data_IF_802692929143
#
_entry.id   IF_802692929143
#
_cell.length_a   1.000
_cell.length_b   1.000
_cell.length_c   1.000
_cell.angle_alpha   90.00
_cell.angle_beta   90.00
_cell.angle_gamma   90.00
#
_symmetry.space_group_name_H-M   'P 1'
#
loop_
_entity.id
_entity.type
_entity.pdbx_description
1 polymer ?
#
# COMPACT_ATOMS: atom_id res chain seq x y z
N UNK A 1 -10.46 15.60 3.14
CA UNK A 1 -10.69 14.64 2.35
C UNK A 1 -10.95 12.91 2.80
N UNK A 2 -11.65 12.30 1.92
CA UNK A 2 -12.59 10.89 2.71
C UNK A 2 -12.01 9.92 3.71
N UNK A 3 -10.67 9.26 3.02
CA UNK A 3 -9.73 8.70 4.04
C UNK A 3 -9.18 9.09 5.14
N UNK A 4 -8.67 10.36 5.48
CA UNK A 4 -8.56 11.03 6.82
C UNK A 4 -10.11 10.42 7.97
N UNK A 5 -11.22 11.20 6.79
CA UNK A 5 -12.45 11.01 7.97
C UNK A 5 -12.67 9.97 8.19
N UNK A 6 -12.85 8.95 7.69
CA UNK A 6 -12.18 7.62 7.77
C UNK A 6 -11.85 6.93 9.02
N UNK A 7 -10.48 7.42 8.86
CA UNK A 7 -9.23 7.12 9.70
C UNK A 7 -9.02 8.12 11.04
N UNK A 8 -10.32 8.97 11.33
CA UNK A 8 -10.48 9.51 12.18
C UNK A 8 -11.66 8.92 13.37
N UNK A 9 -12.59 8.24 12.12
CA UNK A 9 -13.55 7.23 13.28
C UNK A 9 -12.66 5.62 13.32
N UNK A 10 -11.69 5.71 12.50
CA UNK A 10 -11.03 3.95 13.08
C UNK A 10 -10.20 4.30 14.34
N UNK A 11 -9.40 5.65 14.34
CA UNK A 11 -8.91 6.14 15.09
C UNK A 11 -9.67 5.78 16.88
N UNK A 12 -11.20 6.29 16.70
CA UNK A 12 -11.83 6.46 17.87
C UNK A 12 -12.31 5.01 18.53
N UNK A 13 -12.56 4.14 17.29
CA UNK A 13 -12.95 2.55 17.48
C UNK A 13 -11.73 1.93 18.17
N UNK A 14 -10.33 1.94 17.94
CA UNK A 14 -9.39 1.36 18.04
C UNK A 14 -8.93 2.09 19.81
N UNK A 15 -9.41 3.42 20.03
CA UNK A 15 -9.36 4.01 21.29
C UNK A 15 -9.96 2.91 22.66
N UNK A 16 -11.47 3.37 21.65
CA UNK A 16 -12.64 2.15 22.22
C UNK A 16 -11.59 0.43 22.89
N UNK A 17 -11.26 -0.08 21.60
CA UNK A 17 -10.64 -1.39 21.95
C UNK A 17 -9.46 -1.71 23.16
N UNK A 18 -8.48 -0.86 23.02
CA UNK A 18 -7.52 -0.68 23.43
C UNK A 18 -7.16 0.37 25.00
N UNK A 19 -8.58 0.68 25.28
CA UNK A 19 -8.75 1.36 26.59
C UNK A 19 -8.60 2.84 26.86
N UNK A 20 -6.94 3.33 25.73
CA UNK A 20 -6.48 4.32 25.78
C UNK A 20 -7.30 5.81 25.51
N UNK A 21 -6.65 6.62 26.41
CA UNK A 21 -6.64 8.27 26.44
C UNK A 21 -6.44 8.81 24.76
N UNK A 22 -7.44 10.02 25.31
CA UNK A 22 -7.85 10.46 23.56
C UNK A 22 -6.19 11.26 22.96
N UNK A 23 -5.37 11.70 24.02
CA UNK A 23 -4.13 12.04 23.53
C UNK A 23 -3.31 11.19 22.96
N UNK A 24 -3.30 10.00 23.38
CA UNK A 24 -2.42 8.73 22.96
C UNK A 24 -2.85 8.27 21.67
N UNK A 25 -1.21 7.76 21.10
CA UNK A 25 -1.04 7.52 19.54
C UNK A 25 -2.14 6.52 19.91
N UNK A 26 -2.75 6.37 18.40
CA UNK A 26 -3.22 4.74 18.35
C UNK A 26 -2.37 4.40 17.41
N UNK A 27 -1.27 4.48 17.16
CA UNK A 27 0.03 3.62 15.82
C UNK A 27 0.17 2.26 16.34
N UNK A 28 0.46 2.71 17.53
CA UNK A 28 1.26 1.14 18.28
C UNK A 28 0.22 -0.19 18.51
N UNK A 29 -1.36 0.35 19.14
CA UNK A 29 -2.50 -0.76 19.16
C UNK A 29 -3.38 -1.02 17.23
N UNK A 30 -3.08 0.00 16.51
CA UNK A 30 -2.99 -0.67 14.87
C UNK A 30 -2.42 -1.78 14.89
N UNK A 31 -1.09 -2.18 15.54
CA UNK A 31 -0.28 -3.02 14.91
C UNK A 31 -0.52 -4.23 15.86
N UNK A 32 -0.63 -4.30 17.15
CA UNK A 32 -0.86 -5.03 18.32
C UNK A 32 -2.59 -5.88 17.81
N UNK A 33 -3.59 -4.90 17.68
CA UNK A 33 -4.34 -5.42 17.39
C UNK A 33 -4.73 -5.89 16.25
N UNK A 34 -3.61 -6.12 15.34
CA UNK A 34 -3.56 -6.72 14.45
C UNK A 34 -4.70 -5.87 13.20
N UNK A 35 -4.83 -4.58 13.33
CA UNK A 35 -5.80 -3.86 12.51
C UNK A 35 -5.06 -2.87 11.35
N UNK A 36 -5.31 -3.18 9.84
CA UNK A 36 -4.99 -2.14 8.96
C UNK A 36 -5.48 -0.59 9.31
N UNK A 37 -4.82 0.48 9.27
CA UNK A 37 -5.67 1.12 8.93
C UNK A 37 -5.80 1.67 7.54
N UNK A 38 -7.31 2.75 7.34
CA UNK A 38 -7.77 2.76 5.65
C UNK A 38 -6.95 2.70 4.81
N UNK A 39 -5.76 3.61 4.97
CA UNK A 39 -4.43 4.21 4.05
C UNK A 39 -4.15 2.72 3.77
N UNK A 40 -3.72 2.33 4.82
CA UNK A 40 -2.70 0.88 4.41
C UNK A 40 -3.84 -0.23 3.77
N UNK A 41 -4.76 -0.65 4.33
CA UNK A 41 -6.29 -0.97 3.22
C UNK A 41 -5.94 -0.26 1.53
N UNK A 42 -6.33 1.07 1.35
CA UNK A 42 -6.47 1.15 0.25
C UNK A 42 -5.24 1.27 -0.50
N UNK A 43 -3.90 1.13 -0.25
CA UNK A 43 -2.62 0.58 -0.57
C UNK A 43 -2.41 -0.84 -1.10
N UNK A 44 -3.22 -1.45 0.19
CA UNK A 44 -3.15 -2.92 -0.30
C UNK A 44 -3.70 -3.43 -1.26
N UNK A 45 -4.94 -3.21 -1.44
CA UNK A 45 -5.91 -3.00 -2.48
C UNK A 45 -5.90 -2.65 -3.69
N UNK A 46 -4.99 -1.59 -3.85
CA UNK A 46 -4.48 -0.82 -4.87
C UNK A 46 -3.32 -2.10 -5.41
N UNK A 47 -2.56 -1.99 -4.67
CA UNK A 47 -1.82 -2.92 -4.98
C UNK A 47 -2.38 -3.90 -5.92
N UNK A 48 -2.80 -4.92 -5.21
CA UNK A 48 -3.23 -6.41 -5.37
C UNK A 48 -4.41 -6.42 -6.77
N UNK A 49 -4.78 -4.64 -7.20
CA UNK A 49 -5.78 -4.60 -8.34
C UNK A 49 -4.56 -4.35 -9.63
N UNK A 50 -3.36 -3.53 -9.36
CA UNK A 50 -2.86 -3.61 -9.98
C UNK A 50 -1.91 -5.08 -10.49
N UNK A 51 -2.10 -5.58 -9.51
CA UNK A 51 -1.04 -7.27 -9.85
C UNK A 51 -1.82 -7.99 -10.77
N UNK A 52 -3.07 -7.42 -10.53
CA UNK A 52 -4.17 -8.62 -11.39
C UNK A 52 -4.69 -7.84 -13.32
N UNK A 53 -3.86 -6.91 -13.23
CA UNK A 53 -4.04 -6.08 -14.14
C UNK A 53 -2.56 -6.15 -15.03
N UNK A 54 -2.85 -6.34 -16.85
CA UNK A 54 -2.11 -6.77 -17.40
C UNK A 54 -1.02 -5.45 -17.69
N UNK A 55 -0.28 -5.29 -16.75
CA UNK A 55 0.26 -3.37 -16.91
C UNK A 55 1.62 -3.92 -17.48
N UNK A 56 2.46 -3.48 -18.24
CA UNK A 56 3.64 -3.52 -18.50
C UNK A 56 4.51 -3.26 -17.65
N UNK A 57 5.30 -4.10 -17.33
CA UNK A 57 6.23 -4.40 -16.63
C UNK A 57 8.01 -3.68 -16.62
N UNK A 58 9.26 -3.43 -16.13
CA UNK A 58 10.26 -2.99 -16.90
C UNK A 58 10.93 -3.97 -17.79
N UNK A 59 10.93 -5.67 -16.87
CA UNK A 59 11.67 -6.51 -17.79
C UNK A 59 10.84 -6.73 -18.92
N UNK A 60 9.44 -6.21 -18.94
CA UNK A 60 8.78 -6.59 -20.79
C UNK A 60 9.34 -5.52 -21.85
N UNK A 61 10.15 -4.61 -20.85
CA UNK A 61 10.90 -3.51 -22.17
C UNK A 61 12.31 -3.64 -22.06
N UNK A 62 13.50 -4.29 -21.57
CA UNK A 62 14.63 -4.39 -21.56
C UNK A 62 14.62 -5.85 -21.40
N UNK A 63 15.78 -6.11 -22.44
CA UNK A 63 16.10 -7.81 -22.00
C UNK A 63 17.56 -7.94 -21.44
N UNK A 64 17.67 -7.12 -20.45
CA UNK A 64 18.89 -7.39 -19.46
C UNK A 64 18.19 -7.58 -18.34
N UNK A 65 18.83 -7.91 -16.86
CA UNK A 65 18.09 -7.81 -15.64
C UNK A 65 18.92 -6.66 -15.03
N UNK A 66 17.87 -5.75 -14.82
CA UNK A 66 18.04 -4.50 -13.90
C UNK A 66 17.81 -4.61 -12.52
N UNK A 67 17.85 -3.56 -11.61
CA UNK A 67 17.66 -4.05 -9.82
C UNK A 67 16.29 -3.66 -9.67
N UNK A 68 15.38 -3.23 -10.47
CA UNK A 68 14.18 -2.46 -11.05
C UNK A 68 13.52 -3.41 -11.46
N UNK A 69 14.12 -4.86 -12.13
CA UNK A 69 13.15 -5.54 -13.25
C UNK A 69 11.64 -5.73 -13.24
N UNK A 70 11.53 -6.01 -11.39
CA UNK A 70 9.96 -6.40 -11.01
C UNK A 70 9.29 -5.25 -11.09
N UNK A 71 9.78 -3.99 -11.38
CA UNK A 71 8.25 -2.72 -10.92
C UNK A 71 8.08 -2.68 -12.53
N UNK A 72 6.51 -2.09 -11.79
CA UNK A 72 5.82 -1.51 -13.07
C UNK A 72 6.42 -0.22 -13.79
N UNK A 73 6.30 -0.42 -15.02
CA UNK A 73 6.69 1.14 -15.66
C UNK A 73 5.07 2.01 -15.62
N UNK A 74 5.96 2.99 -15.16
CA UNK A 74 4.73 4.14 -15.07
C UNK A 74 4.73 5.07 -16.67
N UNK A 75 3.67 4.69 -17.11
CA UNK A 75 3.57 5.72 -17.92
C UNK A 75 3.70 7.13 -18.02
N UNK A 76 4.62 7.98 -18.49
CA UNK A 76 4.21 9.49 -18.11
C UNK A 76 3.26 9.80 -18.58
N UNK A 77 2.49 9.97 -18.13
CA UNK A 77 1.05 10.63 -18.48
C UNK A 77 1.46 12.61 -17.88
N UNK A 78 0.66 13.20 -18.82
CA UNK A 78 0.85 14.93 -18.25
C UNK A 78 -0.61 15.48 -17.85
N UNK A 79 -1.73 13.99 -17.26
CA UNK A 79 -2.69 14.78 -16.72
C UNK A 79 -2.73 13.67 -15.14
N UNK A 80 -2.91 14.85 -14.23
CA UNK A 80 -3.24 14.06 -12.95
C UNK A 80 -4.67 13.20 -12.79
N UNK A 81 -5.67 12.87 -14.00
CA UNK A 81 -6.67 12.19 -14.05
C UNK A 81 -5.68 10.70 -14.36
N UNK A 82 -4.95 10.35 -15.03
CA UNK A 82 -4.40 8.77 -15.03
C UNK A 82 -3.73 8.80 -13.63
N UNK A 83 -3.13 9.77 -12.88
CA UNK A 83 -2.48 9.70 -11.84
C UNK A 83 -3.51 9.35 -10.39
N UNK A 84 -4.76 9.05 -10.72
CA UNK A 84 -6.35 8.72 -9.96
C UNK A 84 -6.03 7.46 -10.02
N UNK A 85 -6.07 6.78 -11.50
CA UNK A 85 -6.51 5.37 -11.16
C UNK A 85 -5.99 4.28 -10.57
N UNK A 86 -6.86 3.57 -10.17
CA UNK A 86 -6.29 2.45 -8.76
C UNK A 86 -5.01 1.71 -9.36
N UNK A 87 -4.74 1.55 -10.76
CA UNK A 87 -4.03 0.63 -11.56
C UNK A 87 -2.49 1.58 -11.92
N UNK A 88 -2.84 2.53 -11.80
CA UNK A 88 -1.58 4.02 -11.78
C UNK A 88 -1.34 3.82 -10.38
N UNK A 89 -2.21 3.72 -9.37
CA UNK A 89 -1.62 4.13 -8.23
C UNK A 89 -1.10 2.74 -7.54
N UNK A 90 -1.72 2.06 -7.32
CA UNK A 90 -1.17 0.28 -7.12
C UNK A 90 -0.08 0.22 -8.10
N UNK A 91 0.46 0.20 -9.02
CA UNK A 91 1.77 0.03 -10.00
C UNK A 91 2.69 1.21 -8.98
N UNK A 92 2.23 1.96 -8.78
CA UNK A 92 3.45 3.49 -7.79
C UNK A 92 3.56 2.88 -6.57
N UNK A 93 2.70 2.42 -6.10
CA UNK A 93 2.77 1.92 -5.01
C UNK A 93 3.43 0.14 -4.25
N UNK A 94 2.77 -0.50 -5.61
CA UNK A 94 4.02 -1.78 -5.38
C UNK A 94 5.30 -1.41 -5.88
N UNK A 95 6.06 -0.55 -6.84
CA UNK A 95 7.34 0.11 -6.79
C UNK A 95 8.00 0.21 -5.46
N UNK A 96 7.50 0.75 -4.65
CA UNK A 96 7.68 1.41 -3.36
C UNK A 96 7.96 -0.13 -2.04
N UNK A 97 7.47 -1.43 -2.47
CA UNK A 97 7.22 -2.54 -2.24
C UNK A 97 8.89 -2.90 -1.78
N UNK A 98 9.55 -3.84 -0.49
CA UNK A 98 10.68 -4.15 -0.76
C UNK A 98 10.55 -5.48 -1.53
N UNK A 99 12.15 -5.70 -2.36
CA UNK A 99 12.14 -6.28 -3.14
C UNK A 99 11.77 -7.95 -2.70
N UNK A 100 11.55 -8.18 -1.77
CA UNK A 100 11.58 -10.09 -1.37
C UNK A 100 9.61 -9.83 -1.52
N UNK A 101 8.96 -9.06 -1.42
CA UNK A 101 7.72 -8.76 -1.30
C UNK A 101 7.50 -8.92 -3.05
N UNK A 102 8.15 -7.98 -3.63
CA UNK A 102 7.93 -8.16 -5.14
C UNK A 102 8.45 -9.53 -6.02
N UNK A 103 8.90 -10.01 -5.52
CA UNK A 103 9.55 -11.72 -5.98
C UNK A 103 8.26 -12.46 -5.93
N UNK A 104 7.67 -12.21 -4.75
CA UNK A 104 6.54 -13.39 -4.32
C UNK A 104 5.51 -13.50 -5.82
N UNK A 105 5.89 -14.55 -6.50
CA UNK A 105 4.67 -15.17 -7.57
C UNK A 105 3.45 -15.64 -7.38
N UNK A 106 3.25 -16.45 -6.42
CA UNK A 106 1.60 -16.98 -5.86
C UNK A 106 0.90 -15.61 -5.12
N UNK A 107 -0.17 -15.66 -5.97
CA UNK A 107 -1.09 -14.23 -5.57
C UNK A 107 -1.74 -14.16 -4.09
N UNK A 108 -2.11 -15.03 -3.68
CA UNK A 108 -1.98 -15.65 -2.38
C UNK A 108 -1.02 -15.78 -1.19
N UNK A 109 0.21 -15.75 -1.57
CA UNK A 109 1.39 -15.48 -0.64
C UNK A 109 1.65 -14.13 -0.65
N UNK A 110 1.49 -13.49 -1.58
CA UNK A 110 1.67 -12.27 -1.76
C UNK A 110 1.06 -11.51 -1.54
N UNK A 111 -0.39 -11.95 -1.09
CA UNK A 111 -1.91 -10.95 -0.15
C UNK A 111 -1.15 -10.80 1.09
N UNK A 112 -0.74 -12.46 1.49
CA UNK A 112 -0.41 -12.25 2.95
C UNK A 112 0.92 -11.68 3.40
N UNK A 113 2.00 -11.96 2.53
CA UNK A 113 2.62 -11.44 2.73
C UNK A 113 2.84 -9.81 3.02
N UNK A 114 2.34 -9.47 1.86
CA UNK A 114 1.74 -7.35 1.97
C UNK A 114 0.78 -7.19 3.10
N UNK A 115 -0.28 -8.23 3.77
CA UNK A 115 -1.15 -8.00 4.77
C UNK A 115 0.08 -7.85 5.88
N UNK A 116 1.04 -8.77 6.03
CA UNK A 116 1.71 -8.54 7.23
C UNK A 116 2.59 -7.77 7.01
N UNK A 117 2.97 -7.32 6.10
CA UNK A 117 4.50 -6.39 5.83
C UNK A 117 3.36 -4.74 6.50
N UNK A 118 2.01 -4.36 6.17
CA UNK A 118 1.73 -3.15 6.16
C UNK A 118 0.76 -3.49 7.59
N UNK A 119 0.88 -4.18 8.47
CA UNK A 119 0.31 -4.78 9.65
C UNK A 119 1.03 -4.02 10.75
N UNK A 120 2.77 -4.61 10.46
CA UNK A 120 3.98 -4.05 11.25
C UNK A 120 4.06 -2.50 10.90
N UNK A 121 3.53 -1.90 10.04
CA UNK A 121 3.62 -0.14 9.54
C UNK A 121 2.25 0.39 9.23
N UNK A 122 1.71 0.87 10.44
CA UNK A 122 0.65 1.41 10.49
C UNK A 122 0.57 2.87 10.11
N UNK A 123 0.59 3.25 8.25
CA UNK A 123 0.30 4.07 7.57
C UNK A 123 -0.88 4.86 7.60
N UNK A 124 -1.06 6.25 7.75
CA UNK A 124 -1.73 6.89 8.11
C UNK A 124 -2.36 7.53 6.72
N UNK A 125 -1.42 7.71 6.04
CA UNK A 125 -1.64 8.49 4.43
C UNK A 125 -1.17 7.62 3.27
N UNK A 126 -1.12 8.04 2.60
CA UNK A 126 -0.24 7.66 0.98
C UNK A 126 1.12 7.82 1.18
N UNK A 127 1.31 9.32 1.52
CA UNK A 127 2.59 9.92 1.52
C UNK A 127 3.59 8.92 2.77
N UNK A 128 3.21 8.83 3.85
CA UNK A 128 3.74 8.04 4.91
C UNK A 128 4.40 6.70 4.17
N UNK A 129 3.81 6.09 3.12
CA UNK A 129 4.03 5.00 2.48
C UNK A 129 5.11 5.12 1.70
N UNK A 130 4.77 6.10 0.56
CA UNK A 130 6.09 6.64 -0.42
C UNK A 130 6.99 7.26 0.11
N UNK A 131 7.28 7.50 1.21
CA UNK A 131 8.16 8.39 1.63
C UNK A 131 8.40 9.66 0.76
N UNK A 132 7.45 10.66 0.45
CA UNK A 132 7.16 11.82 0.03
C UNK A 132 6.44 12.69 0.94
#
# INVERSE_FOLDING_TARGET
>A
NNLERVLKQQKRAIRCLAGIKQQESCRNYFKELKILTVASLYIQQTILHATTTQQIRHRDIHNHNTRHASDFTLPVHHLTLTERKPSYKGAAFFNHLPENLKKETNPRTFKNQLTLWLLERPFYTEKEFTGA
#
